data_IF_381560670969
#
_entry.id   IF_381560670969
#
_cell.length_a   1.000
_cell.length_b   1.000
_cell.length_c   1.000
_cell.angle_alpha   90.00
_cell.angle_beta   90.00
_cell.angle_gamma   90.00
#
_symmetry.space_group_name_H-M   'P 1'
#
loop_
_entity.id
_entity.type
_entity.pdbx_description
1 polymer ?
#
# COMPACT_ATOMS: atom_id res chain seq x y z
N UNK A 1 5.04 3.63 -27.01
CA UNK A 1 3.42 3.11 -26.31
C UNK A 1 4.36 3.82 -25.25
N UNK A 2 3.43 5.11 -24.55
CA UNK A 2 4.20 5.32 -23.33
C UNK A 2 3.66 4.59 -22.19
N UNK A 3 4.40 3.75 -21.21
CA UNK A 3 4.68 2.41 -20.52
C UNK A 3 3.68 2.40 -19.85
N UNK A 4 2.67 1.60 -20.02
CA UNK A 4 1.63 0.87 -19.25
C UNK A 4 1.79 1.12 -17.58
N UNK A 5 1.59 2.06 -17.23
CA UNK A 5 1.46 2.08 -15.25
C UNK A 5 0.66 1.14 -14.77
N UNK A 6 1.81 0.50 -14.24
CA UNK A 6 0.96 -0.53 -13.44
C UNK A 6 0.70 -0.76 -12.05
N UNK A 7 -0.40 -0.96 -12.18
CA UNK A 7 -1.20 -0.76 -10.70
C UNK A 7 -1.04 -1.95 -10.09
N UNK A 8 -0.45 -1.95 -8.63
CA UNK A 8 0.01 -3.05 -7.57
C UNK A 8 -1.52 -3.04 -6.24
N UNK A 9 -2.63 -3.98 -6.19
CA UNK A 9 -2.52 -4.31 -5.07
C UNK A 9 -2.19 -4.61 -3.82
N UNK A 10 -1.67 -4.30 -3.26
CA UNK A 10 -1.09 -4.80 -1.18
C UNK A 10 -2.36 -5.34 -0.80
N UNK A 11 -2.37 -6.58 -0.39
CA UNK A 11 -3.24 -7.03 0.62
C UNK A 11 -2.58 -7.78 2.03
N UNK A 12 -2.85 -7.17 3.25
CA UNK A 12 -2.15 -7.39 4.62
C UNK A 12 -3.00 -7.17 5.49
N UNK A 13 -2.11 -6.95 6.70
CA UNK A 13 -2.94 -6.72 7.62
C UNK A 13 -2.72 -5.36 8.21
N UNK A 14 -2.66 -4.57 7.24
CA UNK A 14 -2.28 -2.83 7.76
C UNK A 14 -4.07 -2.25 8.42
N UNK A 15 -3.20 -1.05 8.87
CA UNK A 15 -4.54 -0.08 9.47
C UNK A 15 -4.98 -0.18 10.79
N UNK A 16 -4.06 -1.61 11.37
CA UNK A 16 -4.59 -2.05 12.44
C UNK A 16 -4.01 -1.61 13.76
N UNK A 17 -2.96 -0.57 13.38
CA UNK A 17 -1.98 0.00 14.30
C UNK A 17 -0.68 -1.00 15.18
N UNK A 18 -0.48 -2.30 14.20
CA UNK A 18 0.68 -2.90 14.66
C UNK A 18 2.21 -2.54 13.93
N UNK A 19 2.79 -2.03 14.68
CA UNK A 19 4.06 -1.26 14.37
C UNK A 19 4.64 -2.74 13.52
N UNK A 20 4.74 -3.71 13.88
CA UNK A 20 5.67 -4.73 13.10
C UNK A 20 5.19 -4.76 11.46
N UNK A 21 3.59 -4.81 11.18
CA UNK A 21 2.78 -4.84 9.50
C UNK A 21 3.55 -3.33 9.31
N UNK A 22 2.91 -2.38 9.91
CA UNK A 22 3.01 -0.82 9.69
C UNK A 22 4.68 -0.78 9.08
N UNK A 23 5.57 -1.05 9.66
CA UNK A 23 7.09 -1.50 9.19
C UNK A 23 7.22 -2.46 8.20
N UNK A 24 6.90 -2.90 7.57
CA UNK A 24 6.50 -4.02 6.83
C UNK A 24 6.04 -3.60 5.54
N UNK A 25 5.33 -2.74 5.76
CA UNK A 25 4.42 -2.20 4.56
C UNK A 25 5.17 -1.18 3.85
N UNK A 26 6.03 0.04 5.38
CA UNK A 26 6.93 0.59 4.60
C UNK A 26 7.79 0.01 3.87
N UNK A 27 8.63 -0.80 4.41
CA UNK A 27 9.97 -1.44 3.55
C UNK A 27 9.61 -1.58 2.17
N UNK A 28 8.51 -2.83 2.32
CA UNK A 28 7.83 -3.04 0.83
C UNK A 28 7.65 -2.02 0.08
N UNK A 29 6.96 -1.19 0.37
CA UNK A 29 6.82 0.25 -0.78
C UNK A 29 7.99 1.10 -0.84
N UNK A 30 8.94 1.39 0.07
CA UNK A 30 10.36 1.72 0.09
C UNK A 30 10.82 1.30 -1.28
N UNK A 31 11.14 -0.03 -1.10
CA UNK A 31 11.90 -1.32 -2.30
C UNK A 31 11.54 -1.30 -3.16
N UNK A 32 9.92 -1.27 -3.76
CA UNK A 32 9.33 -1.40 -5.08
C UNK A 32 9.40 0.02 -5.24
N UNK A 33 9.25 0.83 -4.79
CA UNK A 33 9.60 2.22 -5.65
C UNK A 33 10.89 2.51 -5.88
N UNK A 34 11.86 1.71 -5.54
CA UNK A 34 13.18 2.15 -5.79
C UNK A 34 13.54 1.06 -6.73
N UNK A 35 13.02 0.21 -6.73
CA UNK A 35 13.26 -0.58 -7.94
C UNK A 35 12.46 -0.51 -9.18
N UNK A 36 11.06 -0.20 -9.23
CA UNK A 36 10.38 0.20 -10.36
C UNK A 36 9.48 1.51 -9.91
N UNK A 37 10.05 2.46 -10.37
CA UNK A 37 9.45 4.05 -10.21
C UNK A 37 7.78 3.73 -10.88
N UNK A 38 7.69 3.66 -11.98
CA UNK A 38 6.38 3.18 -12.76
C UNK A 38 5.41 2.63 -12.12
N UNK A 39 5.69 2.30 -10.87
CA UNK A 39 4.43 1.73 -10.25
C UNK A 39 3.83 2.37 -9.33
N UNK A 40 2.19 2.23 -9.55
CA UNK A 40 1.20 2.52 -8.42
C UNK A 40 0.75 1.64 -7.21
N UNK A 41 0.20 2.06 -6.07
CA UNK A 41 0.03 0.99 -5.33
C UNK A 41 -1.34 1.81 -4.68
N UNK A 42 -2.14 0.43 -4.17
CA UNK A 42 -3.73 0.93 -3.45
C UNK A 42 -3.30 -0.75 -2.18
N UNK A 43 -3.79 -0.39 -1.20
CA UNK A 43 -3.70 -0.81 -0.09
C UNK A 43 -4.51 -1.17 0.59
N UNK A 44 -5.21 -2.71 0.99
CA UNK A 44 -6.16 -2.99 1.89
C UNK A 44 -5.92 -2.79 2.83
N UNK A 45 -6.68 -2.10 4.24
CA UNK A 45 -6.24 -1.56 5.06
C UNK A 45 -7.43 -1.53 6.17
N UNK A 46 -7.65 -1.76 7.29
CA UNK A 46 -7.76 -2.24 8.19
C UNK A 46 -8.84 -0.57 8.89
N UNK A 47 -7.68 0.79 8.48
CA UNK A 47 -8.18 1.93 8.79
C UNK A 47 -7.37 2.77 7.73
N UNK A 48 -7.93 3.07 6.23
CA UNK A 48 -7.54 3.67 5.19
C UNK A 48 -7.12 5.06 5.65
N UNK A 49 -7.57 5.86 6.36
CA UNK A 49 -7.13 7.17 6.50
C UNK A 49 -5.92 7.06 7.15
N UNK A 50 -5.32 6.14 8.44
CA UNK A 50 -4.28 6.19 8.82
C UNK A 50 -2.98 5.67 8.31
N UNK A 51 -3.51 4.40 7.06
CA UNK A 51 -2.47 3.90 6.18
C UNK A 51 -2.12 4.96 5.45
N UNK A 52 -2.91 5.54 4.96
CA UNK A 52 -3.46 6.81 4.07
C UNK A 52 -1.99 8.11 4.42
N UNK A 53 -1.83 8.34 5.27
CA UNK A 53 -1.51 9.51 6.07
C UNK A 53 0.21 8.80 6.91
N UNK A 54 0.41 7.27 7.12
CA UNK A 54 1.38 7.01 7.17
C UNK A 54 2.18 6.53 5.99
N UNK A 55 1.54 5.88 5.13
CA UNK A 55 2.41 5.20 4.39
C UNK A 55 2.42 6.29 2.49
N UNK A 56 1.71 7.53 2.73
CA UNK A 56 1.67 7.77 1.47
C UNK A 56 1.04 7.51 0.03
N UNK A 57 0.18 6.27 0.31
CA UNK A 57 -0.56 5.59 -0.86
C UNK A 57 -1.93 5.34 -1.04
N UNK A 58 -2.71 5.29 -1.47
CA UNK A 58 -4.02 4.91 -1.81
C UNK A 58 -4.64 3.93 -0.95
N UNK A 59 -5.23 3.83 0.00
CA UNK A 59 -6.00 2.46 0.86
C UNK A 59 -7.27 2.59 0.55
N UNK A 60 -8.00 1.29 1.04
CA UNK A 60 -9.05 1.08 0.65
C UNK A 60 -9.45 0.05 2.01
N UNK A 61 -10.58 0.17 2.29
CA UNK A 61 -11.39 -0.93 3.29
C UNK A 61 -10.96 -1.74 3.26
N UNK A 62 -9.98 -3.16 3.84
CA UNK A 62 -10.17 -4.34 3.33
C UNK A 62 -11.32 -5.04 3.66
N UNK A 63 -12.30 -4.44 4.04
CA UNK A 63 -14.08 -5.18 4.57
C UNK A 63 -15.03 -4.95 2.86
N UNK A 64 -14.46 -3.69 2.06
CA UNK A 64 -15.06 -4.07 0.59
C UNK A 64 -14.27 -4.78 -0.53
N UNK A 65 -13.42 -5.84 0.47
CA UNK A 65 -13.20 -6.98 -1.14
C UNK A 65 -14.15 -8.10 -0.82
N UNK A 66 -14.39 -8.16 -2.17
CA UNK A 66 -15.74 -9.39 -2.46
C UNK A 66 -15.08 -10.75 -1.67
#
# INVERSE_FOLDING_TARGET
>A
MPGATRRIFIAGYYGFGNAGDEAILAALLADLRALRPDLEFVVASGNPADTENDHGVPAVSRDDLP
#
